data_IF_470168925549
#
_entry.id   IF_470168925549
#
_cell.length_a   1.000
_cell.length_b   1.000
_cell.length_c   1.000
_cell.angle_alpha   90.00
_cell.angle_beta   90.00
_cell.angle_gamma   90.00
#
_symmetry.space_group_name_H-M   'P 1'
#
loop_
_entity.id
_entity.type
_entity.pdbx_description
1 polymer ?
#
# COMPACT_ATOMS: atom_id res chain seq x y z
N UNK A 1 -23.18 3.29 1.10
CA UNK A 1 -22.29 3.49 0.30
C UNK A 1 -21.27 2.85 0.76
N UNK A 2 -21.16 1.07 0.95
CA UNK A 2 -19.75 0.53 1.33
C UNK A 2 -18.73 1.11 0.19
N UNK A 3 -17.93 1.38 0.14
CA UNK A 3 -16.83 2.00 -0.72
C UNK A 3 -16.35 0.59 -1.04
N UNK A 4 -16.45 0.11 -2.62
CA UNK A 4 -15.70 -1.13 -3.16
C UNK A 4 -14.35 -0.98 -3.69
N UNK A 5 -14.10 0.28 -3.53
CA UNK A 5 -12.50 0.90 -3.21
C UNK A 5 -11.75 0.19 -2.68
N UNK A 6 -12.30 -0.23 -1.38
CA UNK A 6 -11.43 -0.11 -0.13
C UNK A 6 -10.69 -2.19 -0.15
N UNK A 7 -11.25 -2.54 -1.36
CA UNK A 7 -10.77 -3.74 -1.83
C UNK A 7 -9.36 -3.72 -2.75
N UNK A 8 -9.18 -2.49 -3.29
CA UNK A 8 -8.28 -2.59 -4.60
C UNK A 8 -7.17 -1.48 -3.96
N UNK A 9 -6.03 -2.38 -4.88
CA UNK A 9 -4.41 -1.39 -4.51
C UNK A 9 -4.61 -0.15 -5.31
N UNK A 10 -4.10 0.45 -4.79
CA UNK A 10 -4.32 2.15 -5.40
C UNK A 10 -2.96 2.20 -6.50
N UNK A 11 -1.68 1.56 -6.47
CA UNK A 11 -0.73 1.65 -7.02
C UNK A 11 -0.96 0.78 -8.42
N UNK A 12 -1.62 -0.35 -7.94
CA UNK A 12 -1.81 -1.49 -9.23
C UNK A 12 -3.28 -1.77 -10.10
N UNK A 13 -4.15 -1.36 -9.18
CA UNK A 13 -5.81 -1.20 -9.47
C UNK A 13 -6.52 -2.27 -9.47
N UNK A 14 -5.60 -3.73 -9.13
CA UNK A 14 -5.58 -4.72 -8.20
C UNK A 14 -6.52 -5.28 -7.48
N UNK A 15 -7.65 -6.20 -7.49
CA UNK A 15 -7.80 -6.64 -6.13
C UNK A 15 -6.81 -7.60 -5.02
N UNK A 16 -7.48 -7.18 -3.73
CA UNK A 16 -6.49 -8.11 -2.82
C UNK A 16 -6.66 -9.67 -2.59
N UNK A 17 -5.99 -10.23 -2.44
CA UNK A 17 -6.23 -11.71 -2.61
C UNK A 17 -5.58 -12.52 -1.00
N UNK A 18 -5.74 -13.37 -0.79
CA UNK A 18 -5.33 -14.59 0.22
C UNK A 18 -3.87 -14.73 0.17
N UNK A 19 -3.21 -14.56 -0.99
CA UNK A 19 -2.23 -15.09 -1.50
C UNK A 19 -1.26 -13.79 -1.66
N UNK A 20 -2.17 -12.94 -2.06
CA UNK A 20 -1.10 -10.94 -2.22
C UNK A 20 -2.09 -10.13 -1.37
N UNK A 21 -2.22 -10.20 -0.09
CA UNK A 21 -3.10 -9.32 0.84
C UNK A 21 -2.87 -8.23 0.87
N UNK A 22 -3.70 -7.27 1.42
CA UNK A 22 -3.55 -5.57 1.86
C UNK A 22 -2.42 -5.87 3.07
N UNK A 23 -1.87 -4.96 2.47
CA UNK A 23 -0.72 -4.15 4.62
C UNK A 23 -1.17 -2.63 4.23
N UNK A 24 -1.10 -2.47 5.30
CA UNK A 24 -1.61 -0.84 5.85
C UNK A 24 -0.15 -0.83 6.38
N UNK A 25 -0.34 0.31 5.77
CA UNK A 25 1.55 1.76 6.62
C UNK A 25 1.30 2.10 7.02
N UNK A 26 1.88 2.49 8.17
CA UNK A 26 2.14 3.92 9.84
C UNK A 26 1.43 5.02 9.33
N UNK A 27 1.15 5.47 7.95
CA UNK A 27 0.01 6.37 7.42
C UNK A 27 -1.27 6.10 7.66
N UNK A 28 -1.52 4.44 7.98
CA UNK A 28 -3.15 4.22 7.51
C UNK A 28 -3.49 3.83 6.42
N UNK A 29 -2.63 3.60 5.22
CA UNK A 29 -2.99 3.40 3.59
C UNK A 29 -2.84 2.37 3.55
N UNK A 30 -3.55 1.50 2.60
CA UNK A 30 -3.36 -0.07 2.46
C UNK A 30 -2.32 -0.18 0.47
N UNK A 31 -1.75 -1.71 0.43
CA UNK A 31 -1.52 -1.13 -0.65
C UNK A 31 -1.07 -3.47 -0.80
N UNK A 32 -0.75 -3.51 -1.71
CA UNK A 32 -0.14 -4.89 -2.15
C UNK A 32 1.36 -5.09 -1.46
N UNK A 33 2.29 -5.86 -0.76
CA UNK A 33 3.21 -5.61 -0.33
C UNK A 33 4.26 -5.27 -1.07
N UNK A 34 3.99 -6.52 -2.80
CA UNK A 34 5.03 -6.15 -3.83
C UNK A 34 5.32 -4.63 -3.97
N UNK A 35 3.59 -4.07 -4.44
CA UNK A 35 3.98 -2.75 -4.96
C UNK A 35 4.05 -2.05 -4.17
N UNK A 36 3.96 -1.74 -2.87
CA UNK A 36 4.67 -0.66 -1.80
C UNK A 36 5.93 -0.92 -1.74
N UNK A 37 6.53 -2.04 -1.66
CA UNK A 37 8.01 -2.31 -1.81
C UNK A 37 8.74 -1.73 -2.88
N UNK A 38 8.20 -1.21 -4.52
CA UNK A 38 8.32 -1.74 -5.49
C UNK A 38 8.17 -0.09 -5.58
N UNK A 39 7.60 0.51 -5.21
CA UNK A 39 7.70 2.19 -4.96
C UNK A 39 8.41 2.67 -4.01
N UNK A 40 8.59 2.00 -3.15
CA UNK A 40 9.64 2.45 -1.71
C UNK A 40 11.06 2.29 -2.40
N UNK A 41 11.50 1.64 -3.55
CA UNK A 41 12.79 1.29 -4.44
C UNK A 41 12.78 2.64 -4.99
N UNK A 42 11.80 3.60 -4.92
CA UNK A 42 11.95 4.80 -6.29
C UNK A 42 11.68 5.93 -5.07
N UNK A 43 10.86 6.11 -4.48
CA UNK A 43 10.53 7.13 -3.14
C UNK A 43 9.87 6.42 -1.68
N UNK A 44 10.57 7.18 -0.89
CA UNK A 44 10.43 6.71 0.31
C UNK A 44 9.25 7.48 1.10
N UNK A 45 7.92 7.81 0.31
CA UNK A 45 7.07 8.23 0.45
C UNK A 45 5.97 7.44 0.17
N UNK A 46 5.00 7.37 1.33
CA UNK A 46 3.46 7.18 0.62
C UNK A 46 2.67 7.57 -0.49
N UNK A 47 2.69 6.55 -1.45
CA UNK A 47 2.03 6.94 -2.94
C UNK A 47 0.87 7.91 -2.71
N UNK A 48 -0.43 7.79 -1.53
CA UNK A 48 -1.35 8.61 -1.32
C UNK A 48 -1.30 10.15 -0.09
N UNK A 49 -0.46 9.82 0.59
CA UNK A 49 -0.29 11.15 1.46
C UNK A 49 1.20 11.83 1.41
N UNK A 50 2.16 11.09 0.84
CA UNK A 50 3.55 11.52 0.93
C UNK A 50 4.23 11.76 2.63
N UNK A 51 3.35 11.09 3.66
CA UNK A 51 4.07 10.82 4.51
C UNK A 51 5.25 10.09 4.40
N UNK A 52 6.32 10.07 5.22
CA UNK A 52 8.03 9.62 5.10
C UNK A 52 7.25 7.95 6.00
N UNK A 53 7.71 7.21 4.90
CA UNK A 53 7.76 5.55 5.13
C UNK A 53 8.91 5.44 6.09
N UNK A 54 8.46 4.97 6.74
CA UNK A 54 9.78 4.23 8.06
C UNK A 54 9.93 2.84 7.34
N UNK A 55 10.64 1.98 6.79
CA UNK A 55 10.75 0.61 7.22
C UNK A 55 10.51 -0.06 8.26
N UNK A 56 9.73 -0.62 8.74
CA UNK A 56 9.55 -1.28 9.30
C UNK A 56 10.31 -2.36 9.79
N UNK A 57 11.36 -1.22 11.44
CA UNK A 57 12.59 -1.86 11.45
C UNK A 57 13.11 -2.88 11.36
N UNK A 58 14.77 -3.72 11.13
CA UNK A 58 15.19 -4.41 11.44
C UNK A 58 14.92 -4.51 12.81
#
# INVERSE_FOLDING_TARGET
VQDEDDDFCPTCLEVYTPDNPKIFTECGHHFHMPCIYAWFERKTTCPMCESPMQAPGM
#
